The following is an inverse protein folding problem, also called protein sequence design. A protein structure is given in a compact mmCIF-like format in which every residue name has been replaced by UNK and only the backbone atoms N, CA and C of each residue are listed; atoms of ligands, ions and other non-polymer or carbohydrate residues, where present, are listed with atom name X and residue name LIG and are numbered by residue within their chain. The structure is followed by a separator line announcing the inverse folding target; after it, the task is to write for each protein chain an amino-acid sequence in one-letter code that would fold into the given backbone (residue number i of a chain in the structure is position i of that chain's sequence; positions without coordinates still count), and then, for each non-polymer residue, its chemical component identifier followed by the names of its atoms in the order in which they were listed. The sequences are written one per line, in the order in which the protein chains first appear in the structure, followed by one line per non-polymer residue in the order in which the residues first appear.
data_IF_158258376718
#
_entry.id   IF_158258376718
#
_cell.length_a   1.000
_cell.length_b   1.000
_cell.length_c   1.000
_cell.angle_alpha   90.00
_cell.angle_beta   90.00
_cell.angle_gamma   90.00
#
_symmetry.space_group_name_H-M   'P 1'
#
loop_
_entity.id
_entity.type
_entity.pdbx_description
1 polymer ?
#
# COMPACT_ATOMS: atom_id res chain seq x y z
N UNK A 1 -5.96 5.34 -6.07
CA UNK A 1 -5.17 3.29 -5.72
C UNK A 1 -6.29 3.08 -4.79
N UNK A 2 -6.25 3.57 -3.44
CA UNK A 2 -7.47 2.81 -2.45
C UNK A 2 -8.78 2.49 -3.06
N UNK A 3 -9.36 3.49 -3.53
CA UNK A 3 -10.83 3.18 -4.54
C UNK A 3 -10.62 2.70 -5.61
N UNK A 4 -9.54 2.06 -6.21
CA UNK A 4 -9.48 0.75 -7.22
C UNK A 4 -9.09 -0.64 -6.65
N UNK A 5 -8.55 -0.41 -5.71
CA UNK A 5 -8.23 -1.81 -3.95
C UNK A 5 -10.26 -2.08 -3.69
N UNK A 6 -10.60 -1.00 -3.09
CA UNK A 6 -11.83 -1.33 -2.81
C UNK A 6 -13.04 -1.94 -3.62
N UNK A 7 -12.87 -1.11 -4.72
CA UNK A 7 -13.87 -1.17 -5.58
C UNK A 7 -14.09 -3.00 -6.03
N UNK A 8 -12.16 -3.54 -6.37
CA UNK A 8 -12.23 -4.81 -7.19
C UNK A 8 -11.30 -5.54 -6.48
N UNK A 9 -10.90 -5.84 -5.08
CA UNK A 9 -11.04 -6.57 -4.02
C UNK A 9 -12.15 -7.85 -4.17
N UNK A 10 -11.72 -9.09 -4.08
CA UNK A 10 -12.35 -9.95 -3.39
C UNK A 10 -12.86 -10.28 -1.82
N UNK A 11 -14.06 -8.99 -1.27
CA UNK A 11 -14.09 -8.71 0.04
C UNK A 11 -15.43 -8.94 -0.30
N UNK A 12 -16.38 -9.72 0.98
CA UNK A 12 -18.08 -9.46 1.71
C UNK A 12 -18.39 -8.10 1.50
N UNK A 13 -17.31 -7.44 2.47
CA UNK A 13 -17.82 -6.06 2.75
C UNK A 13 -16.26 -5.07 3.02
N UNK A 14 -16.37 -3.86 2.49
CA UNK A 14 -15.08 -2.97 3.15
C UNK A 14 -15.41 -2.12 4.24
N UNK A 15 -14.54 -1.88 4.90
CA UNK A 15 -14.36 -0.34 5.79
C UNK A 15 -13.83 -0.01 6.11
N UNK A 16 -13.64 1.65 6.07
CA UNK A 16 -13.01 2.52 5.67
C UNK A 16 -12.89 3.79 6.22
N UNK A 17 -12.00 3.74 6.85
CA UNK A 17 -11.66 5.07 7.80
C UNK A 17 -10.60 5.78 7.29
N UNK A 18 -11.67 7.08 7.28
CA UNK A 18 -10.73 8.08 7.00
C UNK A 18 -10.57 9.05 8.11
N UNK A 19 -9.65 9.11 8.31
CA UNK A 19 -8.89 9.87 9.46
C UNK A 19 -8.34 11.50 9.39
N UNK A 20 -8.50 12.23 9.60
CA UNK A 20 -7.86 13.31 9.90
C UNK A 20 -7.70 14.03 8.28
N UNK A 21 -9.03 13.81 7.25
CA UNK A 21 -8.87 14.05 5.99
C UNK A 21 -9.48 15.13 5.53
N UNK A 22 -9.90 16.06 4.64
CA UNK A 22 -10.69 17.48 4.53
C UNK A 22 -11.68 16.85 3.94
N UNK A 23 -12.74 17.50 4.57
CA UNK A 23 -14.62 17.29 4.12
C UNK A 23 -14.49 16.87 2.56
N UNK A 24 -13.62 17.96 1.65
CA UNK A 24 -13.93 17.91 -0.01
C UNK A 24 -12.89 16.34 -0.70
N UNK A 25 -12.06 16.35 0.15
CA UNK A 25 -11.42 14.74 -0.60
C UNK A 25 -12.20 13.53 0.41
N UNK A 26 -13.06 13.71 1.19
CA UNK A 26 -13.54 12.74 1.71
C UNK A 26 -15.01 12.76 0.88
N UNK A 27 -15.54 13.54 0.00
CA UNK A 27 -16.42 13.82 -0.78
C UNK A 27 -16.08 13.24 -1.89
N UNK A 28 -14.91 14.01 -2.33
CA UNK A 28 -14.29 13.41 -3.98
C UNK A 28 -14.33 11.84 -3.79
N UNK A 29 -13.63 11.41 -2.78
CA UNK A 29 -13.03 9.88 -2.90
C UNK A 29 -14.39 9.16 -2.86
N UNK A 30 -15.33 9.13 -1.98
CA UNK A 30 -16.87 8.80 -2.11
C UNK A 30 -17.08 8.99 -3.72
N UNK A 31 -17.40 10.01 -4.49
CA UNK A 31 -18.08 9.97 -5.75
C UNK A 31 -16.98 9.83 -6.59
N UNK A 32 -15.95 9.65 -6.85
CA UNK A 32 -14.93 9.84 -7.70
C UNK A 32 -14.28 8.15 -7.68
N UNK A 33 -13.19 7.88 -6.59
CA UNK A 33 -12.69 7.23 -6.29
C UNK A 33 -13.50 5.76 -6.03
N UNK A 34 -14.69 5.60 -5.10
CA UNK A 34 -15.18 4.61 -4.43
C UNK A 34 -16.72 3.92 -5.77
N UNK A 35 -17.30 5.16 -5.93
CA UNK A 35 -18.04 4.78 -6.75
C UNK A 35 -19.28 4.08 -6.23
N UNK A 36 -19.45 3.29 -7.28
CA UNK A 36 -20.30 1.57 -6.82
C UNK A 36 -19.61 0.80 -5.85
N UNK A 37 -18.27 0.84 -5.58
CA UNK A 37 -17.59 0.16 -4.02
C UNK A 37 -18.74 0.50 -3.16
N UNK A 38 -19.64 1.80 -3.07
CA UNK A 38 -20.29 2.32 -2.00
C UNK A 38 -20.95 1.02 -1.28
N UNK A 39 -21.68 0.62 -2.19
CA UNK A 39 -22.59 -0.40 -2.03
C UNK A 39 -22.61 -1.44 -0.92
N UNK A 40 -20.93 -1.71 -0.80
CA UNK A 40 -20.03 -2.85 -0.07
C UNK A 40 -19.11 -2.51 0.50
N UNK A 41 -19.80 -1.14 1.03
CA UNK A 41 -18.47 -0.41 2.11
C UNK A 41 -19.67 0.19 3.26
N UNK A 42 -18.86 0.43 4.58
CA UNK A 42 -19.19 1.59 5.74
C UNK A 42 -18.15 2.28 5.98
N UNK A 43 -18.37 3.30 5.79
CA UNK A 43 -17.25 4.49 6.44
C UNK A 43 -17.60 4.97 7.59
N UNK A 44 -16.16 5.17 7.94
CA UNK A 44 -15.97 5.84 9.42
C UNK A 44 -14.97 6.87 9.09
N UNK A 45 -15.64 8.25 9.43
CA UNK A 45 -15.11 9.64 9.10
C UNK A 45 -14.55 10.31 10.50
N UNK A 46 -13.40 10.83 10.39
CA UNK A 46 -12.84 11.91 11.58
C UNK A 46 -12.21 13.24 10.85
N UNK A 47 -12.64 14.18 10.26
CA UNK A 47 -11.77 15.21 9.46
C UNK A 47 -11.26 15.97 10.29
N UNK A 48 -9.88 16.52 9.69
CA UNK A 48 -9.29 17.25 10.05
C UNK A 48 -9.20 18.30 11.04
N UNK A 49 -10.67 18.94 11.00
CA UNK A 49 -11.26 19.71 11.73
C UNK A 49 -11.73 19.05 12.93
N UNK A 50 -11.90 18.19 13.30
CA UNK A 50 -12.28 17.41 14.53
C UNK A 50 -11.30 17.14 15.35
N UNK A 51 -11.95 17.19 16.84
CA UNK A 51 -10.63 16.69 17.97
C UNK A 51 -10.01 15.78 17.77
N UNK A 52 -8.67 16.11 18.28
CA UNK A 52 -7.93 14.25 18.05
C UNK A 52 -8.21 13.24 18.84
N UNK A 53 -9.37 13.15 19.79
CA UNK A 53 -10.02 12.42 20.57
C UNK A 53 -10.79 11.96 19.34
N UNK A 54 -11.18 12.23 18.41
CA UNK A 54 -12.34 12.00 17.73
C UNK A 54 -11.68 11.26 16.71
N UNK A 55 -10.98 12.04 15.99
CA UNK A 55 -9.54 11.13 14.69
C UNK A 55 -8.83 9.96 15.52
N UNK A 56 -8.67 9.84 16.70
CA UNK A 56 -8.02 8.29 17.22
C UNK A 56 -9.10 7.24 17.55
N UNK A 57 -10.46 7.88 17.91
CA UNK A 57 -11.50 6.91 18.31
C UNK A 57 -11.95 6.18 16.52
N UNK A 58 -11.77 7.09 15.58
CA UNK A 58 -12.59 6.82 14.09
C UNK A 58 -11.47 5.51 13.69
N UNK A 59 -9.89 5.38 13.85
CA UNK A 59 -9.66 4.03 13.54
C UNK A 59 -9.89 2.94 14.43
N UNK A 60 -10.50 3.00 15.71
CA UNK A 60 -10.36 2.03 16.68
C UNK A 60 -12.04 1.70 16.19
N UNK A 61 -12.98 2.47 16.13
CA UNK A 61 -14.47 2.61 15.79
C UNK A 61 -14.24 1.66 14.47
N UNK A 62 -13.71 1.74 13.12
CA UNK A 62 -13.35 1.26 12.06
C UNK A 62 -12.91 -0.60 12.09
N UNK A 63 -12.29 -0.40 13.22
CA UNK A 63 -11.55 -1.79 13.16
C UNK A 63 -12.47 -2.70 14.00
N UNK A 64 -13.01 -2.11 15.01
CA UNK A 64 -14.48 -2.77 15.32
C UNK A 64 -15.60 -3.06 14.94
N UNK A 65 -15.55 -2.23 13.99
CA UNK A 65 -16.81 -2.82 12.82
C UNK A 65 -16.33 -3.94 12.09
N UNK A 66 -15.18 -3.43 11.62
CA UNK A 66 -14.38 -4.96 10.83
C UNK A 66 -14.61 -6.10 11.52
N UNK A 67 -14.42 -5.88 12.77
CA UNK A 67 -14.28 -7.41 13.77
C UNK A 67 -15.63 -7.34 13.53
N UNK A 68 -17.26 -7.20 13.82
CA UNK A 68 -18.07 -7.37 14.28
C UNK A 68 -18.60 -7.94 12.16
N UNK A 69 -18.42 -7.66 11.81
CA UNK A 69 -18.34 -8.55 10.05
C UNK A 69 -17.88 -10.44 10.17
N UNK A 70 -16.37 -9.78 10.58
CA UNK A 70 -15.45 -11.02 10.64
C UNK A 70 -16.15 -12.38 11.65
N UNK A 71 -16.63 -11.66 12.37
CA UNK A 71 -17.33 -12.75 13.82
C UNK A 71 -18.63 -13.22 13.00
N UNK A 72 -19.05 -12.45 11.99
CA UNK A 72 -19.93 -13.65 11.07
C UNK A 72 -19.51 -14.04 9.87
N UNK A 73 -18.42 -14.58 10.22
CA UNK A 73 -17.71 -15.42 9.14
C UNK A 73 -16.81 -14.67 7.72
N UNK A 74 -17.77 -13.22 7.67
CA UNK A 74 -16.94 -12.81 6.31
C UNK A 74 -15.28 -12.17 6.21
N UNK A 75 -15.25 -12.38 5.21
CA UNK A 75 -13.85 -11.71 4.65
C UNK A 75 -14.04 -10.00 4.54
N UNK A 76 -13.40 -9.65 5.44
CA UNK A 76 -12.78 -7.64 5.16
C UNK A 76 -12.14 -7.29 4.79
N UNK A 77 -12.23 -6.10 4.06
CA UNK A 77 -10.99 -5.32 3.84
C UNK A 77 -11.70 -4.32 4.65
N UNK A 78 -10.06 -4.01 5.78
CA UNK A 78 -10.08 -2.43 5.99
C UNK A 78 -9.31 -1.80 5.86
N UNK A 79 -9.33 -0.81 4.80
CA UNK A 79 -8.54 0.41 4.51
C UNK A 79 -9.09 1.27 5.52
N UNK A 80 -7.42 1.70 6.01
CA UNK A 80 -7.71 3.17 7.08
C UNK A 80 -6.32 4.29 6.34
N UNK A 81 -6.82 5.36 5.99
CA UNK A 81 -6.11 6.67 5.79
C UNK A 81 -6.34 7.77 6.76
N UNK A 82 -5.25 8.18 7.13
CA UNK A 82 -3.72 7.11 7.47
C UNK A 82 -3.98 6.90 8.66
N UNK A 83 -2.80 5.92 9.10
CA UNK A 83 -1.87 6.20 10.40
C UNK A 83 -1.12 6.82 11.02
N UNK A 84 -0.40 7.68 10.08
CA UNK A 84 -0.09 9.09 10.48
C UNK A 84 -0.92 9.62 10.99
N UNK A 85 -2.05 10.47 10.43
CA UNK A 85 -3.03 11.19 10.80
C UNK A 85 -3.60 10.25 12.49
N UNK A 86 -3.27 9.29 12.50
CA UNK A 86 -3.85 8.32 13.77
C UNK A 86 -2.75 8.84 14.87
N UNK A 87 -1.72 8.52 14.53
CA UNK A 87 -0.04 8.61 15.33
C UNK A 87 -0.32 10.30 15.60
N UNK A 88 -0.48 11.20 14.75
CA UNK A 88 -0.47 12.68 15.03
C UNK A 88 -1.65 13.11 15.94
N UNK A 89 -2.87 12.31 16.00
CA UNK A 89 -3.81 12.50 16.92
C UNK A 89 -2.98 12.08 18.51
N UNK A 90 -2.65 10.88 18.66
CA UNK A 90 -1.92 10.28 19.67
C UNK A 90 -1.32 10.95 20.08
N UNK A 91 -0.30 11.97 19.49
CA UNK A 91 0.28 12.72 20.30
C UNK A 91 0.22 13.97 20.20
N UNK A 92 -0.61 14.33 19.90
CA UNK A 92 -1.45 15.44 20.21
C UNK A 92 -2.66 15.38 22.10
N UNK A 93 -3.11 13.94 21.98
CA UNK A 93 -3.59 13.71 23.12
C UNK A 93 -2.19 13.37 24.29
N UNK A 94 -1.25 12.81 23.90
CA UNK A 94 -0.42 12.38 25.06
C UNK A 94 0.74 13.62 25.17
N UNK A 95 0.43 14.68 24.62
CA UNK A 95 1.36 15.48 24.75
C UNK A 95 0.80 16.82 26.11
N UNK A 96 -0.81 16.70 25.81
CA UNK A 96 -1.70 17.52 26.42
C UNK A 96 -1.81 16.78 27.72
N UNK A 97 -1.58 15.48 28.13
CA UNK A 97 -1.73 14.60 28.83
C UNK A 97 -0.37 14.62 30.18
N UNK A 98 0.76 15.66 29.43
CA UNK A 98 2.05 15.43 30.37
C UNK A 98 3.39 14.47 29.62
N UNK A 99 2.84 13.36 28.68
CA UNK A 99 3.78 12.11 28.13
C UNK A 99 5.11 13.14 27.48
N UNK A 100 6.23 12.84 27.51
CA UNK A 100 7.43 13.67 27.18
C UNK A 100 7.32 13.37 25.79
N UNK A 101 7.87 14.22 25.18
CA UNK A 101 7.85 13.70 23.68
C UNK A 101 9.41 12.89 23.58
N UNK A 102 9.42 12.32 22.16
CA UNK A 102 10.89 11.33 21.51
C UNK A 102 10.67 11.35 20.42
N UNK A 103 10.97 10.23 19.58
CA UNK A 103 11.37 10.87 17.88
C UNK A 103 10.60 11.54 17.31
N UNK A 104 10.59 12.65 16.56
CA UNK A 104 10.07 13.67 16.08
C UNK A 104 8.77 14.28 16.78
N UNK A 105 9.08 14.15 18.17
CA UNK A 105 7.93 14.73 19.13
C UNK A 105 6.49 13.81 19.03
N UNK A 106 6.84 12.70 18.67
CA UNK A 106 5.65 11.50 18.73
C UNK A 106 6.07 11.24 20.61
N UNK A 107 4.47 10.96 21.72
CA UNK A 107 4.88 10.14 22.28
C UNK A 107 5.00 9.04 22.57
N UNK A 108 5.11 8.40 23.64
CA UNK A 108 5.96 6.58 24.39
C UNK A 108 4.08 5.79 23.77
N UNK A 109 3.06 6.80 23.95
CA UNK A 109 2.04 5.79 24.01
C UNK A 109 1.47 5.55 22.55
N UNK A 110 2.30 6.33 21.58
CA UNK A 110 2.01 5.56 20.13
C UNK A 110 2.35 4.21 20.11
N UNK A 111 3.94 3.75 20.62
CA UNK A 111 4.21 2.97 20.32
C UNK A 111 3.84 1.26 20.67
N UNK A 112 2.89 1.79 21.68
CA UNK A 112 2.20 1.12 22.67
C UNK A 112 0.95 0.55 21.84
N UNK A 113 -0.10 1.53 21.04
CA UNK A 113 -1.06 1.96 20.46
C UNK A 113 -1.30 1.27 18.96
N UNK A 114 0.01 1.47 18.24
CA UNK A 114 0.26 0.83 17.15
C UNK A 114 0.12 -0.76 16.73
N UNK A 115 0.68 -1.58 17.52
CA UNK A 115 0.78 -2.68 17.09
C UNK A 115 -0.48 -3.40 17.87
N UNK A 116 -0.90 -2.89 19.02
CA UNK A 116 -2.89 -3.34 19.33
C UNK A 116 -3.46 -3.08 18.37
N UNK A 117 -3.48 -1.96 17.07
CA UNK A 117 -4.56 -1.44 16.74
C UNK A 117 -4.39 -2.10 15.75
N UNK A 118 -2.83 -2.72 14.96
CA UNK A 118 -2.72 -3.63 13.67
C UNK A 118 -2.85 -4.89 13.33
N UNK A 119 -2.31 -5.76 14.90
CA UNK A 119 -2.61 -6.86 15.62
C UNK A 119 -3.99 -7.12 15.48
N UNK A 120 -4.88 -6.99 14.93
CA UNK A 120 -6.47 -6.77 15.16
C UNK A 120 -6.91 -7.79 13.89
N UNK A 121 -6.18 -7.25 12.71
CA UNK A 121 -6.43 -7.72 11.40
C UNK A 121 -5.52 -8.73 11.26
N UNK A 122 -5.98 -9.93 10.33
CA UNK A 122 -5.40 -10.86 9.89
C UNK A 122 -6.49 -12.10 9.29
N UNK A 123 -6.19 -13.60 9.21
CA UNK A 123 -7.03 -14.40 9.09
C UNK A 123 -7.44 -15.21 10.77
N UNK A 124 -8.58 -15.20 10.68
CA UNK A 124 -8.89 -15.85 12.51
C UNK A 124 -9.74 -17.21 11.82
N UNK A 125 -10.51 -17.81 13.13
CA UNK A 125 -11.08 -19.13 12.96
C UNK A 125 -12.48 -19.06 11.93
N UNK A 126 -13.09 -17.90 12.55
CA UNK A 126 -14.07 -17.87 11.58
C UNK A 126 -13.95 -16.07 10.56
N UNK A 127 -13.76 -15.83 9.56
CA UNK A 127 -13.73 -14.56 8.57
C UNK A 127 -12.38 -14.07 8.66
N UNK A 128 -12.47 -13.40 8.06
CA UNK A 128 -10.31 -12.43 7.77
C UNK A 128 -10.87 -11.12 8.09
N UNK A 129 -9.80 -10.27 8.09
CA UNK A 129 -9.83 -8.82 7.90
C UNK A 129 -8.48 -8.74 7.08
N UNK A 130 -8.32 -8.23 6.14
CA UNK A 130 -7.73 -7.67 5.10
C UNK A 130 -7.12 -6.20 5.76
N UNK A 131 -6.22 -5.85 6.14
CA UNK A 131 -6.08 -4.61 6.51
C UNK A 131 -4.71 -3.66 5.40
N UNK A 132 -5.21 -2.48 4.75
CA UNK A 132 -4.36 -1.99 4.44
C UNK A 132 -4.57 -0.17 4.82
N UNK A 133 -3.60 -0.12 5.00
CA UNK A 133 -3.12 1.30 5.92
C UNK A 133 -2.11 2.50 5.30
N UNK A 134 -2.55 3.24 4.90
CA UNK A 134 -1.45 3.98 4.32
C UNK A 134 -0.49 4.95 5.75
N UNK A 135 0.48 5.29 5.32
CA UNK A 135 1.10 6.41 6.19
C UNK A 135 1.93 7.15 5.18
N UNK A 136 2.13 8.23 5.40
CA UNK A 136 2.09 9.69 5.11
C UNK A 136 3.47 9.78 5.34
N UNK A 137 4.71 10.19 4.61
CA UNK A 137 6.15 10.39 4.83
C UNK A 137 6.70 11.37 4.44
N UNK A 138 6.93 12.64 5.06
CA UNK A 138 7.44 13.76 4.98
C UNK A 138 8.99 13.33 3.83
N UNK A 139 8.81 14.08 2.96
CA UNK A 139 10.35 13.97 1.53
C UNK A 139 11.06 12.92 1.73
N UNK A 140 9.72 11.78 1.47
CA UNK A 140 10.26 10.68 1.08
C UNK A 140 11.02 9.39 1.86
N UNK A 141 10.99 10.54 2.95
CA UNK A 141 11.70 9.36 4.48
C UNK A 141 11.30 8.55 4.56
N UNK A 142 11.46 7.17 4.28
CA UNK A 142 10.52 5.86 4.81
C UNK A 142 11.20 5.31 6.09
N UNK A 143 12.23 5.97 6.66
CA UNK A 143 12.73 5.58 8.23
C UNK A 143 12.06 6.50 9.15
N UNK A 144 10.93 7.39 8.61
CA UNK A 144 9.87 7.74 10.02
C UNK A 144 9.60 7.64 10.73
N UNK A 145 9.80 7.31 11.70
CA UNK A 145 9.63 6.65 13.14
C UNK A 145 8.25 5.44 13.15
N UNK A 146 7.26 6.88 13.02
CA UNK A 146 5.98 5.90 12.78
C UNK A 146 5.65 4.47 11.40
N UNK A 147 6.51 5.17 10.24
CA UNK A 147 6.63 3.94 9.00
C UNK A 147 7.53 2.63 9.22
N UNK A 148 8.73 3.06 10.21
CA UNK A 148 9.87 2.08 10.48
C UNK A 148 8.91 1.23 11.36
N UNK A 149 8.18 1.75 12.32
CA UNK A 149 7.37 0.76 13.00
C UNK A 149 6.22 -0.26 12.47
N UNK A 150 5.30 0.76 11.61
CA UNK A 150 4.39 -0.08 10.93
C UNK A 150 5.12 -1.39 10.21
N UNK A 151 6.12 -0.61 9.50
CA UNK A 151 6.38 -2.03 8.69
C UNK A 151 7.31 -2.94 9.75
N UNK A 152 8.24 -2.58 10.17
CA UNK A 152 7.91 -3.73 11.58
C UNK A 152 7.02 -4.70 12.29
N UNK A 153 5.51 -4.66 12.11
CA UNK A 153 4.77 -5.07 12.43
C UNK A 153 3.71 -5.55 11.22
N UNK A 154 3.76 -5.26 10.09
CA UNK A 154 3.14 -5.12 8.78
C UNK A 154 3.69 -6.89 8.17
N UNK A 155 2.31 -7.64 7.31
CA UNK A 155 3.16 -8.41 6.48
C UNK A 155 3.76 -8.25 5.06
N UNK A 156 3.89 -6.63 4.94
CA UNK A 156 4.59 -5.88 4.08
C UNK A 156 4.38 -4.60 3.68
N UNK A 157 4.65 -3.83 2.48
CA UNK A 157 4.17 -2.49 2.17
C UNK A 157 4.41 -2.05 0.61
N UNK A 158 3.67 -1.39 0.31
CA UNK A 158 3.90 -0.85 -1.10
C UNK A 158 4.35 0.33 -1.32
N UNK A 159 5.63 0.75 -1.71
CA UNK A 159 6.02 2.34 -1.75
C UNK A 159 5.44 2.76 -2.98
N UNK A 160 4.97 4.10 -2.80
CA UNK A 160 4.84 4.81 -3.86
C UNK A 160 5.70 5.79 -4.31
N UNK A 161 6.38 6.39 -5.49
CA UNK A 161 7.52 7.19 -5.82
C UNK A 161 6.91 8.04 -6.43
N UNK A 162 7.56 9.27 -6.16
CA UNK A 162 6.96 10.71 -6.72
C UNK A 162 7.87 10.64 -8.15
N UNK A 163 9.18 9.94 -8.44
CA UNK A 163 9.71 9.63 -9.50
C UNK A 163 8.88 9.08 -10.45
N UNK A 164 8.70 7.84 -10.13
CA UNK A 164 7.44 7.18 -11.09
C UNK A 164 6.17 8.29 -11.67
N UNK A 165 5.41 8.82 -10.64
CA UNK A 165 4.08 9.49 -10.72
C UNK A 165 4.77 10.80 -11.77
N UNK A 166 6.15 11.22 -11.33
CA UNK A 166 6.36 12.27 -12.21
C UNK A 166 6.84 11.98 -13.72
N UNK A 167 7.55 10.78 -14.16
CA UNK A 167 7.40 10.17 -15.44
C UNK A 167 5.93 9.75 -15.93
N UNK A 168 4.40 9.79 -15.57
CA UNK A 168 3.42 9.59 -15.42
C UNK A 168 3.10 7.91 -15.63
N UNK A 169 3.83 7.17 -14.60
CA UNK A 169 3.68 6.06 -14.42
C UNK A 169 2.73 5.55 -13.58
N UNK A 170 1.36 5.00 -13.34
CA UNK A 170 0.30 5.05 -12.55
C UNK A 170 -0.12 3.81 -12.39
N UNK A 171 -0.31 3.15 -11.56
CA UNK A 171 -0.20 3.58 -10.08
C UNK A 171 1.38 3.45 -9.97
N UNK A 172 1.97 4.97 -9.00
CA UNK A 172 3.08 4.78 -8.93
C UNK A 172 3.76 4.10 -8.13
N UNK A 173 3.96 2.83 -8.12
CA UNK A 173 4.40 1.97 -7.15
C UNK A 173 5.88 1.41 -7.77
N UNK A 174 6.52 1.55 -6.67
CA UNK A 174 7.74 1.18 -6.82
C UNK A 174 8.29 -0.41 -6.45
N UNK A 175 7.69 -1.34 -7.02
CA UNK A 175 8.28 -3.00 -7.05
C UNK A 175 9.17 -2.90 -6.86
N UNK A 176 10.39 -2.44 -6.62
CA UNK A 176 11.67 -3.11 -6.18
C UNK A 176 11.91 -2.14 -4.90
N UNK A 177 11.03 -1.57 -4.53
CA UNK A 177 11.53 -0.84 -2.74
C UNK A 177 10.21 -1.93 -2.32
N UNK A 178 9.22 -2.32 -2.54
CA UNK A 178 7.86 -2.92 -2.11
C UNK A 178 8.34 -4.26 -1.57
N UNK A 179 7.84 -4.68 -0.81
CA UNK A 179 8.02 -6.00 0.42
C UNK A 179 6.98 -6.80 -0.01
N UNK A 180 6.17 -7.89 -0.41
CA UNK A 180 5.62 -9.02 0.35
C UNK A 180 6.32 -10.25 1.29
N UNK A 181 6.07 -10.28 2.35
CA UNK A 181 6.40 -11.17 3.30
C UNK A 181 5.89 -12.82 3.27
N UNK A 182 4.88 -12.30 2.83
CA UNK A 182 3.69 -13.59 3.02
C UNK A 182 3.89 -14.33 1.29
N UNK A 183 4.62 -13.47 0.20
CA UNK A 183 4.43 -14.39 -1.24
C UNK A 183 4.65 -15.59 -1.50
N UNK A 184 5.74 -16.19 -0.85
CA UNK A 184 6.85 -17.46 -0.64
C UNK A 184 5.36 -18.35 -0.29
N UNK A 185 4.40 -17.75 0.90
CA UNK A 185 3.79 -19.04 1.21
C UNK A 185 2.14 -19.17 0.53
N UNK A 186 2.16 -18.15 -0.40
CA UNK A 186 0.69 -17.61 -1.08
C UNK A 186 0.43 -17.73 -2.53
N UNK A 187 1.53 -18.01 -3.65
CA UNK A 187 2.09 -18.14 -4.74
C UNK A 187 2.57 -20.18 -5.34
N UNK A 188 2.69 -20.02 -6.02
CA UNK A 188 2.84 -21.60 -6.56
C UNK A 188 4.61 -20.79 -7.13
N UNK A 189 5.63 -22.06 -7.44
CA UNK A 189 6.95 -21.91 -7.49
C UNK A 189 6.78 -21.13 -8.36
N UNK A 190 6.18 -21.21 -9.90
CA UNK A 190 6.31 -21.02 -11.37
C UNK A 190 5.66 -19.32 -11.18
N UNK A 191 5.20 -18.93 -10.25
CA UNK A 191 4.58 -17.54 -9.89
C UNK A 191 6.07 -17.06 -9.31
N UNK A 192 6.70 -17.56 -8.50
CA UNK A 192 7.66 -16.79 -7.63
C UNK A 192 8.63 -16.42 -8.60
N UNK A 193 9.47 -17.78 -9.59
CA UNK A 193 10.45 -17.84 -10.46
C UNK A 193 10.04 -16.44 -11.58
N UNK A 194 8.67 -16.54 -12.07
CA UNK A 194 8.93 -15.20 -13.05
C UNK A 194 8.39 -13.92 -11.81
N UNK A 195 8.25 -13.98 -10.75
CA UNK A 195 8.18 -12.19 -10.48
C UNK A 195 9.90 -11.90 -9.63
N UNK A 196 10.67 -13.36 -9.54
CA UNK A 196 12.38 -13.01 -9.25
C UNK A 196 12.86 -12.41 -10.41
N UNK A 197 12.70 -13.42 -11.30
CA UNK A 197 13.09 -12.95 -12.98
C UNK A 197 12.76 -11.43 -13.49
N UNK A 198 11.45 -10.96 -13.12
CA UNK A 198 10.77 -9.83 -13.53
C UNK A 198 11.93 -8.30 -12.51
N UNK A 199 11.70 -8.52 -11.41
CA UNK A 199 12.72 -8.12 -10.05
C UNK A 199 13.60 -7.98 -10.56
N UNK A 200 14.81 -9.28 -11.14
CA UNK A 200 15.95 -8.82 -11.43
C UNK A 200 16.20 -8.22 -12.96
N UNK A 201 15.34 -8.18 -13.80
CA UNK A 201 15.62 -7.57 -14.80
C UNK A 201 15.14 -6.52 -14.55
N UNK A 202 14.22 -5.65 -13.84
CA UNK A 202 14.09 -3.97 -13.79
C UNK A 202 15.67 -3.40 -12.76
N UNK A 203 15.87 -4.49 -11.61
CA UNK A 203 17.40 -4.24 -10.88
C UNK A 203 18.34 -3.81 -11.58
N UNK A 204 18.45 -4.79 -12.59
CA UNK A 204 19.77 -4.77 -13.73
C UNK A 204 19.65 -3.15 -14.84
N UNK A 205 18.56 -3.02 -15.13
CA UNK A 205 18.11 -2.05 -16.00
C UNK A 205 18.66 -0.70 -14.89
N UNK A 206 18.11 -0.56 -14.12
CA UNK A 206 17.77 0.73 -13.20
C UNK A 206 19.61 0.87 -12.79
N UNK A 207 19.92 0.29 -12.34
CA UNK A 207 21.63 0.23 -11.99
C UNK A 207 22.25 0.40 -12.52
N UNK A 208 22.01 0.33 -14.02
CA UNK A 208 22.56 0.68 -15.07
C UNK A 208 22.18 2.01 -15.76
N UNK A 209 20.87 2.14 -15.76
CA UNK A 209 20.21 3.55 -15.99
C UNK A 209 21.32 4.96 -16.81
N UNK A 210 22.05 4.98 -15.53
CA UNK A 210 23.27 6.63 -15.88
C UNK A 210 23.55 6.14 -17.71
N UNK A 211 24.57 4.79 -17.37
CA UNK A 211 25.02 4.25 -18.36
C UNK A 211 24.38 4.03 -19.21
N UNK A 212 23.24 4.06 -19.81
CA UNK A 212 22.00 3.54 -20.95
C UNK A 212 21.89 5.28 -21.32
N UNK A 213 22.01 6.00 -20.47
CA UNK A 213 21.32 7.47 -20.78
C UNK A 213 22.32 8.23 -21.24
N UNK A 214 23.58 8.27 -20.90
CA UNK A 214 24.57 8.85 -21.57
C UNK A 214 25.31 8.44 -22.85
N UNK A 215 24.92 6.95 -23.01
CA UNK A 215 25.38 6.30 -24.24
C UNK A 215 26.88 5.78 -24.16
N UNK A 216 26.83 5.49 -22.80
CA UNK A 216 28.19 5.10 -22.38
C UNK A 216 28.16 3.25 -23.10
N UNK A 217 26.65 2.79 -22.83
CA UNK A 217 26.63 1.15 -23.05
C UNK A 217 26.71 0.73 -24.24
N UNK A 218 27.45 -0.35 -24.18
CA UNK A 218 27.37 -0.59 -25.98
C UNK A 218 26.72 -2.09 -25.88
N UNK A 219 25.84 -2.02 -26.87
CA UNK A 219 24.94 -3.49 -27.06
C UNK A 219 25.97 -4.93 -27.31
N UNK A 220 25.74 -6.02 -26.36
CA UNK A 220 26.70 -7.08 -26.81
C UNK A 220 27.38 -7.22 -25.71
N UNK A 221 27.94 -6.33 -25.03
CA UNK A 221 29.02 -6.29 -23.76
C UNK A 221 28.57 -7.57 -22.58
N UNK A 222 27.37 -6.81 -22.09
CA UNK A 222 26.82 -7.57 -21.15
C UNK A 222 25.16 -7.96 -21.77
N UNK A 223 25.03 -9.47 -22.01
CA UNK A 223 23.90 -10.52 -22.21
C UNK A 223 22.97 -10.04 -21.38
N UNK A 224 22.62 -10.09 -19.72
CA UNK A 224 21.99 -9.30 -18.44
C UNK A 224 21.10 -8.05 -19.05
N UNK A 225 22.28 -7.14 -19.32
CA UNK A 225 21.74 -5.94 -19.60
C UNK A 225 20.77 -5.66 -20.79
N UNK A 226 21.39 -6.16 -21.74
CA UNK A 226 20.55 -6.43 -23.22
C UNK A 226 19.55 -6.85 -23.35
N UNK A 227 19.49 -7.51 -22.47
CA UNK A 227 18.02 -8.43 -21.57
C UNK A 227 17.05 -7.26 -21.16
N UNK A 228 17.39 -6.83 -20.06
CA UNK A 228 16.38 -5.79 -19.48
C UNK A 228 16.35 -5.00 -20.36
N UNK A 229 17.49 -4.14 -21.00
CA UNK A 229 17.00 -3.37 -22.16
C UNK A 229 15.72 -3.47 -23.40
N UNK A 230 16.16 -4.50 -23.33
CA UNK A 230 14.69 -5.14 -24.76
C UNK A 230 13.92 -5.67 -23.96
N UNK A 231 13.61 -6.03 -22.80
CA UNK A 231 12.26 -6.17 -22.07
C UNK A 231 11.69 -5.23 -20.92
N UNK A 232 12.15 -3.90 -20.69
CA UNK A 232 11.77 -3.09 -19.37
C UNK A 232 10.86 -2.25 -20.14
N UNK A 233 10.17 -1.77 -21.21
CA UNK A 233 9.28 -1.28 -21.70
C UNK A 233 8.23 -2.05 -21.72
N UNK A 234 8.24 -3.46 -21.83
CA UNK A 234 7.03 -4.00 -21.53
C UNK A 234 6.59 -4.69 -20.65
N UNK A 235 7.59 -4.79 -19.49
CA UNK A 235 7.09 -4.46 -17.44
C UNK A 235 7.10 -3.66 -17.44
N UNK A 236 7.20 -2.26 -17.61
CA UNK A 236 6.69 -0.74 -17.12
C UNK A 236 5.33 -0.84 -18.16
N UNK A 237 4.99 -0.95 -19.35
CA UNK A 237 3.64 -1.61 -19.36
C UNK A 237 2.41 -2.33 -18.67
N UNK A 238 3.23 -3.74 -18.49
CA UNK A 238 2.22 -4.41 -17.64
C UNK A 238 2.14 -3.56 -15.80
N UNK A 239 2.78 -3.15 -16.01
CA UNK A 239 2.96 -2.34 -14.23
C UNK A 239 1.85 -0.90 -14.02
N UNK A 240 1.94 -0.49 -15.37
CA UNK A 240 0.74 0.55 -15.48
C UNK A 240 -0.54 0.55 -15.98
N UNK A 241 -1.50 1.23 -15.22
CA UNK A 241 -3.11 1.00 -15.28
C UNK A 241 -3.79 1.69 -15.45
N UNK A 242 -5.21 2.14 -16.44
CA UNK A 242 -6.08 3.02 -15.99
C UNK A 242 -6.76 3.58 -14.62
N UNK A 243 -7.42 4.21 -13.94
CA UNK A 243 -7.91 4.19 -13.12
C UNK A 243 -9.34 2.90 -12.86
N UNK A 244 -10.05 2.84 -14.01
CA UNK A 244 -11.25 1.92 -14.24
C UNK A 244 -10.93 1.33 -15.06
N UNK A 245 -9.51 0.37 -15.31
CA UNK A 245 -9.39 -0.55 -15.72
C UNK A 245 -8.83 -1.74 -14.47
N UNK A 246 -9.13 -3.00 -14.85
CA UNK A 246 -8.80 -4.50 -13.86
C UNK A 246 -8.13 -5.59 -14.90
N UNK A 247 -7.48 -5.78 -13.86
CA UNK A 247 -6.64 -7.45 -14.62
C UNK A 247 -6.45 -8.21 -13.15
N UNK A 248 -7.21 -9.67 -13.75
CA UNK A 248 -7.68 -10.90 -12.78
C UNK A 248 -5.54 -11.11 -12.60
N UNK A 249 -5.89 -12.11 -11.62
CA UNK A 249 -4.48 -13.04 -11.01
C UNK A 249 -4.41 -13.34 -12.27
N UNK A 250 -4.97 -14.24 -13.19
CA UNK A 250 -4.64 -15.40 -14.48
C UNK A 250 -4.16 -14.24 -15.76
N UNK A 251 -4.99 -13.56 -15.76
CA UNK A 251 -4.33 -12.09 -16.25
C UNK A 251 -3.16 -11.84 -16.50
N UNK A 252 -2.58 -11.62 -15.09
CA UNK A 252 -1.51 -10.83 -14.73
C UNK A 252 -0.49 -12.08 -14.73
N UNK A 253 -0.63 -13.04 -14.40
CA UNK A 253 0.08 -14.05 -14.38
C UNK A 253 0.65 -14.56 -15.89
N UNK A 254 -0.54 -14.48 -16.71
CA UNK A 254 -0.04 -14.66 -18.03
C UNK A 254 0.86 -13.46 -18.95
N UNK A 255 0.59 -12.24 -19.03
CA UNK A 255 1.69 -11.35 -18.91
C UNK A 255 3.07 -10.93 -18.40
N UNK A 256 2.83 -11.57 -17.42
CA UNK A 256 4.30 -12.00 -16.59
C UNK A 256 4.99 -13.23 -17.71
N UNK A 257 4.35 -14.08 -18.33
CA UNK A 257 4.73 -15.38 -19.42
C UNK A 257 5.40 -14.98 -20.45
N UNK A 258 4.23 -14.13 -20.98
CA UNK A 258 4.22 -13.59 -21.89
C UNK A 258 5.84 -12.73 -22.44
N UNK A 259 5.86 -12.11 -21.32
CA UNK A 259 7.31 -10.73 -21.39
C UNK A 259 8.30 -11.78 -21.51
N UNK A 260 8.11 -12.71 -20.26
CA UNK A 260 9.23 -13.37 -19.93
C UNK A 260 10.07 -14.72 -21.18
N UNK A 261 8.93 -14.85 -21.98
CA UNK A 261 8.97 -15.83 -23.45
C UNK A 261 9.91 -15.10 -24.32
N UNK A 262 9.85 -13.96 -24.85
CA UNK A 262 10.37 -12.95 -25.35
C UNK A 262 11.82 -12.47 -25.59
N UNK A 263 12.76 -13.06 -24.17
CA UNK A 263 14.01 -12.53 -23.65
C UNK A 263 14.56 -14.00 -23.01
#
# INVERSE_FOLDING_TARGET
LMGMIARNIDADINVIALVGERGREVRDFLEKDLKDGIKKSVLVVATSDQPAMMRLKCSLVATTIAEYFKDQGKNVLLLMDSLTRFAMAQREIGLATGEPPVARGYTPSIYSLLPKLLERTGKFEQGSITGIYTVLVEGDDVNEPISDTVRGILDGHIVLSRNLAMKNHYPAIDVLASISRLMNEIVDEEHMEMANKIRNIMSVYYTNYDLINIGAYKSGTNKELDKAIALIGKINSMLTQGVDEYFSYEQTREMMKQILAEG
#
